data_IF_712843400028
#
_entry.id   IF_712843400028
#
_cell.length_a   1.000
_cell.length_b   1.000
_cell.length_c   1.000
_cell.angle_alpha   90.00
_cell.angle_beta   90.00
_cell.angle_gamma   90.00
#
_symmetry.space_group_name_H-M   'P 1'
#
loop_
_entity.id
_entity.type
_entity.pdbx_description
1 polymer ?
#
# COMPACT_ATOMS: atom_id res chain seq x y z
N UNK A 1 -5.95 2.47 -11.26
CA UNK A 1 -4.33 1.98 -9.36
C UNK A 1 -4.00 0.81 -10.00
N UNK A 2 -2.67 1.07 -9.63
CA UNK A 2 -1.69 -0.29 -9.72
C UNK A 2 -1.96 -1.10 -9.13
N UNK A 3 -2.46 -0.33 -7.38
CA UNK A 3 -2.77 -1.77 -6.15
C UNK A 3 -4.39 -2.19 -6.57
N UNK A 4 -5.34 -1.68 -6.65
CA UNK A 4 -6.39 -2.70 -7.19
C UNK A 4 -6.15 -3.35 -8.35
N UNK A 5 -5.21 -3.26 -9.41
CA UNK A 5 -4.97 -4.24 -10.66
C UNK A 5 -4.08 -5.22 -9.91
N UNK A 6 -3.37 -4.99 -9.17
CA UNK A 6 -2.20 -6.17 -8.08
C UNK A 6 -3.64 -7.05 -7.18
N UNK A 7 -4.39 -6.43 -6.70
CA UNK A 7 -5.66 -7.06 -5.81
C UNK A 7 -6.42 -8.05 -6.33
N UNK A 8 -6.54 -7.05 -7.02
CA UNK A 8 -7.66 -7.97 -8.79
C UNK A 8 -6.55 -9.71 -9.21
N UNK A 9 -5.61 -8.94 -9.65
CA UNK A 9 -4.74 -10.60 -10.02
C UNK A 9 -4.70 -11.30 -8.83
N UNK A 10 -3.99 -11.26 -7.50
CA UNK A 10 -3.96 -12.12 -7.16
C UNK A 10 -4.95 -12.77 -6.42
N UNK A 11 -6.44 -12.01 -6.33
CA UNK A 11 -7.94 -12.77 -6.49
C UNK A 11 -7.84 -13.98 -7.46
N UNK A 12 -7.23 -13.50 -8.46
CA UNK A 12 -7.85 -14.87 -9.48
C UNK A 12 -6.50 -15.62 -9.52
N UNK A 13 -5.49 -15.26 -9.45
CA UNK A 13 -4.25 -16.20 -9.84
C UNK A 13 -3.89 -16.66 -9.07
N UNK A 14 -4.25 -16.32 -7.24
CA UNK A 14 -3.70 -17.02 -5.99
C UNK A 14 -3.46 -18.08 -6.14
N UNK A 15 -3.96 -18.97 -7.03
CA UNK A 15 -4.50 -20.41 -6.76
C UNK A 15 -4.74 -21.30 -5.72
N UNK A 16 -3.51 -22.38 -4.76
CA UNK A 16 -3.98 -23.03 -3.69
C UNK A 16 -3.98 -22.03 -2.46
N UNK A 17 -2.95 -20.67 -2.46
CA UNK A 17 -2.94 -19.88 -1.50
C UNK A 17 -4.65 -19.47 -1.12
N UNK A 18 -4.96 -19.28 -2.05
CA UNK A 18 -6.48 -18.80 -1.97
C UNK A 18 -7.78 -20.05 -1.22
N UNK A 19 -6.89 -21.20 -0.85
CA UNK A 19 -7.69 -22.33 0.11
C UNK A 19 -6.58 -21.85 1.59
N UNK A 20 -5.36 -21.08 1.65
CA UNK A 20 -4.72 -20.88 3.19
C UNK A 20 -5.58 -19.70 3.49
N UNK A 21 -6.47 -20.08 4.73
CA UNK A 21 -6.80 -19.09 5.93
C UNK A 21 -6.05 -18.16 5.78
N UNK A 22 -5.04 -18.32 6.55
CA UNK A 22 -3.81 -17.48 6.67
C UNK A 22 -3.94 -16.06 5.48
N UNK A 23 -3.22 -16.48 4.31
CA UNK A 23 -3.15 -15.92 3.23
C UNK A 23 -4.01 -15.14 3.08
N UNK A 24 -5.72 -15.88 2.78
CA UNK A 24 -6.51 -15.04 2.56
C UNK A 24 -6.94 -13.75 3.24
N UNK A 25 -6.80 -13.84 4.69
CA UNK A 25 -7.06 -12.74 5.81
C UNK A 25 -6.39 -11.70 5.10
N UNK A 26 -5.05 -11.69 5.21
CA UNK A 26 -4.27 -10.94 5.06
C UNK A 26 -4.57 -10.56 3.49
N UNK A 27 -4.87 -10.83 2.37
CA UNK A 27 -5.28 -10.28 1.06
C UNK A 27 -6.81 -9.00 1.56
N UNK A 28 -7.49 -10.15 2.45
CA UNK A 28 -8.67 -9.04 2.88
C UNK A 28 -8.26 -7.76 3.99
N UNK A 29 -7.55 -8.24 4.33
CA UNK A 29 -7.06 -6.87 5.51
C UNK A 29 -6.70 -5.52 4.32
N UNK A 30 -5.49 -6.15 3.19
CA UNK A 30 -5.09 -4.83 2.76
C UNK A 30 -6.19 -4.66 1.84
N UNK A 31 -6.98 -5.57 0.66
CA UNK A 31 -8.54 -5.19 0.48
C UNK A 31 -8.92 -3.58 1.31
N UNK A 32 -9.51 -3.99 2.98
CA UNK A 32 -9.85 -3.01 3.92
C UNK A 32 -9.36 -1.90 3.57
N UNK A 33 -8.06 -2.02 3.98
CA UNK A 33 -6.92 -0.72 3.83
C UNK A 33 -6.94 -0.01 2.89
N UNK A 34 -7.22 -0.78 2.06
CA UNK A 34 -7.34 -0.33 0.42
C UNK A 34 -8.55 0.51 0.20
N UNK A 35 -9.15 0.34 0.42
CA UNK A 35 -10.61 1.10 0.54
C UNK A 35 -10.48 2.34 1.20
N UNK A 36 -10.57 1.81 2.56
CA UNK A 36 -10.39 2.56 3.69
C UNK A 36 -9.40 4.03 3.24
N UNK A 37 -8.40 3.56 2.08
CA UNK A 37 -7.20 4.83 1.75
C UNK A 37 -7.89 6.05 0.57
N UNK A 38 -8.42 4.90 0.05
CA UNK A 38 -9.49 5.59 -1.57
C UNK A 38 -10.48 6.55 -0.68
N UNK A 39 -11.19 6.37 -0.01
CA UNK A 39 -12.58 6.97 0.40
C UNK A 39 -11.67 8.14 0.89
N UNK A 40 -10.69 7.97 2.28
CA UNK A 40 -9.91 8.90 2.91
C UNK A 40 -9.32 9.71 1.76
N UNK A 41 -8.71 9.24 1.00
CA UNK A 41 -7.92 10.53 0.11
C UNK A 41 -9.45 11.51 -0.84
N UNK A 42 -10.20 10.78 -1.22
CA UNK A 42 -11.73 11.31 -1.78
C UNK A 42 -11.99 12.47 -1.00
N UNK A 43 -12.25 12.01 0.44
CA UNK A 43 -12.58 12.87 1.85
C UNK A 43 -11.59 14.08 1.50
N UNK A 44 -10.20 14.11 1.69
CA UNK A 44 -9.03 14.87 1.83
C UNK A 44 -9.13 15.79 0.63
N UNK A 45 -9.51 15.38 -0.89
CA UNK A 45 -10.12 16.26 -1.87
C UNK A 45 -11.22 17.01 -2.43
N UNK A 46 -12.01 16.17 -1.39
CA UNK A 46 -13.38 17.13 -1.23
C UNK A 46 -13.64 18.01 -0.19
N UNK A 47 -12.44 17.55 0.64
CA UNK A 47 -12.52 19.17 1.67
C UNK A 47 -11.62 20.14 1.02
N UNK A 48 -10.33 19.57 0.63
CA UNK A 48 -9.45 21.32 0.33
C UNK A 48 -10.73 21.59 -1.47
N UNK A 49 -11.06 21.30 -1.96
CA UNK A 49 -12.02 21.71 -2.86
C UNK A 49 -12.86 23.14 -2.45
N UNK A 50 -13.43 22.55 -1.39
CA UNK A 50 -15.04 23.33 -0.26
C UNK A 50 -14.12 24.35 0.33
N UNK A 51 -13.32 24.08 1.06
CA UNK A 51 -12.44 25.46 2.04
C UNK A 51 -11.50 25.74 1.29
N UNK A 52 -10.49 25.93 0.02
CA UNK A 52 -9.32 26.24 -0.61
C UNK A 52 -8.02 26.15 0.34
N UNK A 53 -8.47 25.54 1.26
CA UNK A 53 -7.33 25.31 2.07
C UNK A 53 -6.20 24.18 1.45
N UNK A 54 -4.97 24.58 1.77
CA UNK A 54 -3.99 23.32 1.28
C UNK A 54 -3.71 22.61 2.11
N UNK A 55 -3.44 21.13 1.87
CA UNK A 55 -2.97 19.87 2.64
C UNK A 55 -2.38 19.71 3.61
N UNK A 56 -2.46 19.40 4.85
CA UNK A 56 -2.01 19.46 5.64
C UNK A 56 -1.18 18.21 5.89
N UNK A 57 -1.13 17.79 7.09
CA UNK A 57 -1.17 16.29 7.81
C UNK A 57 -1.47 15.33 7.27
N UNK A 58 -2.59 15.06 6.68
CA UNK A 58 -3.47 13.96 5.71
C UNK A 58 -2.21 13.94 4.58
N UNK A 59 -1.29 14.22 3.63
CA UNK A 59 -0.65 13.90 3.04
C UNK A 59 0.51 12.98 3.31
N UNK A 60 0.70 13.01 4.64
CA UNK A 60 2.01 12.22 5.33
C UNK A 60 1.11 11.09 5.62
N UNK A 61 0.02 11.04 6.35
CA UNK A 61 -0.73 10.16 6.69
C UNK A 61 -0.88 8.97 4.84
N UNK A 62 -1.72 9.75 4.34
CA UNK A 62 -1.41 8.75 2.19
C UNK A 62 -0.47 8.22 2.21
N UNK A 63 1.01 9.16 2.55
CA UNK A 63 2.09 8.36 2.17
C UNK A 63 2.10 6.88 3.20
N UNK A 64 2.39 7.43 4.29
CA UNK A 64 2.33 6.00 5.27
C UNK A 64 1.75 4.99 4.95
N UNK A 65 0.13 5.24 5.18
CA UNK A 65 -0.94 4.17 4.61
C UNK A 65 -0.67 3.55 3.39
N UNK A 66 -0.44 4.43 2.38
CA UNK A 66 0.27 3.84 0.59
C UNK A 66 1.19 3.17 0.56
N UNK A 67 2.26 3.44 0.95
CA UNK A 67 3.45 2.52 1.00
C UNK A 67 3.65 1.38 1.81
N UNK A 68 3.11 1.46 2.91
CA UNK A 68 2.68 -0.27 3.65
C UNK A 68 1.75 -1.03 3.01
N UNK A 69 0.50 -0.52 2.49
CA UNK A 69 -0.83 -1.33 1.44
C UNK A 69 0.54 -1.70 0.54
N UNK A 70 1.39 -0.66 0.00
CA UNK A 70 1.73 -1.55 -1.39
C UNK A 70 3.23 -2.67 -1.10
N UNK A 71 3.58 -2.22 -0.14
CA UNK A 71 4.76 -3.20 0.51
C UNK A 71 3.85 -4.26 1.12
N UNK A 72 2.55 -3.91 1.63
CA UNK A 72 1.83 -5.51 2.05
C UNK A 72 1.36 -6.47 0.54
N UNK A 73 1.34 -5.97 -0.41
CA UNK A 73 0.56 -6.33 -1.97
C UNK A 73 2.02 -6.61 -2.70
N UNK A 74 2.55 -6.46 -2.83
CA UNK A 74 4.56 -7.15 -2.80
C UNK A 74 4.63 -8.41 -2.07
N UNK A 75 4.48 -8.43 -0.94
CA UNK A 75 4.61 -9.46 0.01
C UNK A 75 3.59 -10.65 -0.57
N UNK A 76 2.92 -10.39 -0.49
CA UNK A 76 1.67 -11.17 -1.06
C UNK A 76 1.61 -12.00 -2.46
N UNK A 77 2.02 -11.16 -3.42
CA UNK A 77 2.41 -11.46 -4.78
C UNK A 77 3.77 -12.38 -4.63
N UNK A 78 4.53 -12.16 -4.06
CA UNK A 78 6.04 -12.61 -3.86
C UNK A 78 5.62 -14.32 -3.34
N UNK A 79 4.57 -14.41 -2.08
CA UNK A 79 4.15 -15.72 -1.63
C UNK A 79 3.55 -16.46 -2.91
N UNK A 80 2.66 -15.74 -3.72
CA UNK A 80 1.73 -16.08 -4.77
C UNK A 80 2.93 -16.89 -5.96
N UNK A 81 4.18 -16.57 -6.15
CA UNK A 81 4.61 -16.91 -7.05
C UNK A 81 5.90 -18.16 -6.90
N UNK A 82 6.17 -19.08 -7.72
CA UNK A 82 7.27 -19.75 -7.10
C UNK A 82 8.20 -19.18 -6.97
N UNK A 83 9.01 -19.35 -5.84
CA UNK A 83 10.67 -18.48 -6.07
C UNK A 83 11.56 -19.54 -6.55
N UNK A 84 11.36 -20.53 -6.97
CA UNK A 84 12.13 -21.48 -7.70
C UNK A 84 11.94 -21.49 -9.50
N UNK A 85 10.90 -20.49 -9.57
CA UNK A 85 10.99 -20.58 -10.96
C UNK A 85 11.32 -18.94 -11.61
N UNK A 86 12.16 -19.63 -12.48
CA UNK A 86 12.53 -18.67 -13.71
C UNK A 86 11.99 -17.74 -14.91
N UNK A 87 10.57 -18.25 -14.73
CA UNK A 87 10.07 -16.88 -15.25
C UNK A 87 10.16 -15.68 -15.36
N UNK A 88 9.62 -15.20 -16.38
CA UNK A 88 9.91 -13.56 -16.25
C UNK A 88 8.85 -13.26 -15.60
N UNK A 89 7.59 -13.70 -15.26
CA UNK A 89 6.57 -12.97 -13.80
C UNK A 89 7.01 -13.30 -12.50
N UNK A 90 7.56 -14.37 -12.31
CA UNK A 90 8.44 -14.73 -11.00
C UNK A 90 9.49 -13.75 -10.69
N UNK A 91 10.26 -13.33 -11.47
CA UNK A 91 11.77 -12.46 -12.07
C UNK A 91 11.05 -11.64 -11.55
N UNK A 92 10.09 -10.45 -12.42
CA UNK A 92 9.18 -9.26 -12.19
C UNK A 92 8.54 -9.09 -10.63
N UNK A 93 8.06 -9.83 -10.26
CA UNK A 93 7.70 -9.82 -8.96
C UNK A 93 8.87 -10.10 -7.88
N UNK A 94 9.92 -10.48 -8.15
CA UNK A 94 10.61 -10.46 -7.10
C UNK A 94 11.46 -9.49 -7.24
N UNK A 95 11.70 -8.65 -8.00
CA UNK A 95 12.33 -7.02 -8.58
C UNK A 95 11.28 -6.49 -7.98
N UNK A 96 10.13 -6.25 -8.14
CA UNK A 96 8.77 -5.52 -7.73
C UNK A 96 9.31 -5.29 -6.09
N UNK A 97 8.99 -6.30 -5.75
CA UNK A 97 9.35 -6.40 -3.93
C UNK A 97 10.26 -6.23 -3.40
N UNK A 98 11.31 -6.45 -3.81
CA UNK A 98 12.69 -5.74 -3.77
C UNK A 98 12.96 -3.84 -3.40
N UNK A 99 12.46 -3.58 -4.63
CA UNK A 99 12.35 -1.99 -5.41
C UNK A 99 11.39 -1.08 -4.64
N UNK A 100 10.24 -1.98 -4.19
CA UNK A 100 9.53 -1.20 -3.07
C UNK A 100 9.74 -1.23 -1.60
N UNK A 101 10.73 -1.80 -1.25
CA UNK A 101 11.40 -1.58 0.45
C UNK A 101 11.98 -0.34 0.45
N UNK A 102 11.96 0.34 -1.00
CA UNK A 102 12.71 1.82 -0.34
C UNK A 102 11.28 3.28 -0.03
N UNK A 103 10.27 2.46 -0.45
CA UNK A 103 9.11 3.26 -0.72
C UNK A 103 8.96 4.04 0.95
N UNK A 104 8.78 3.46 2.02
CA UNK A 104 9.25 3.55 3.11
C UNK A 104 10.25 4.87 3.61
N UNK A 105 11.22 4.96 2.67
CA UNK A 105 12.59 5.50 3.40
C UNK A 105 12.04 6.98 2.30
N UNK A 106 12.50 6.94 1.12
CA UNK A 106 12.43 7.98 0.30
C UNK A 106 11.58 8.70 0.06
N UNK A 107 11.40 9.83 -0.41
CA UNK A 107 10.66 11.20 -0.22
C UNK A 107 10.22 11.68 1.28
N UNK A 108 11.02 11.69 2.23
CA UNK A 108 10.34 11.75 3.46
C UNK A 108 10.28 9.96 4.22
N UNK A 109 11.11 9.83 4.85
CA UNK A 109 10.73 8.03 5.73
C UNK A 109 9.86 8.46 6.01
N UNK A 110 8.87 7.05 6.31
CA UNK A 110 7.98 7.40 7.05
C UNK A 110 7.88 7.22 8.85
N UNK A 111 8.78 7.49 9.40
CA UNK A 111 9.37 8.39 10.91
C UNK A 111 9.44 9.70 10.30
N UNK A 112 9.88 10.42 9.28
CA UNK A 112 9.77 11.92 8.97
C UNK A 112 8.55 12.37 8.87
N UNK A 113 7.19 11.41 8.30
CA UNK A 113 6.05 11.72 7.97
C UNK A 113 5.51 11.50 9.46
N UNK A 114 5.60 10.94 10.02
CA UNK A 114 5.18 10.66 11.62
C UNK A 114 5.38 11.78 12.48
N UNK A 115 6.79 12.52 12.56
CA UNK A 115 6.90 13.57 13.00
C UNK A 115 6.05 14.90 12.49
N UNK A 116 6.19 14.87 11.11
CA UNK A 116 5.28 16.21 10.20
C UNK A 116 3.64 16.09 11.17
N UNK A 117 3.40 14.90 11.27
CA UNK A 117 1.69 14.46 11.97
C UNK A 117 1.87 15.00 13.27
N UNK A 118 2.88 14.72 14.27
CA UNK A 118 2.94 14.99 15.39
C UNK A 118 2.83 16.65 15.35
N UNK A 119 3.67 17.29 15.03
CA UNK A 119 4.08 18.55 14.72
C UNK A 119 3.29 19.24 14.65
N UNK A 120 2.11 19.11 13.23
CA UNK A 120 0.92 19.94 12.83
C UNK A 120 0.05 19.40 13.44
N UNK A 121 -0.30 18.46 13.91
CA UNK A 121 -1.44 18.06 14.70
C UNK A 121 -1.69 17.65 16.17
N UNK A 122 -0.67 18.16 16.62
CA UNK A 122 -0.16 18.06 18.18
C UNK A 122 0.21 19.13 19.09
N UNK A 123 1.09 19.61 18.14
CA UNK A 123 2.09 21.23 17.90
C UNK A 123 3.23 21.12 18.46
N UNK A 124 3.06 19.40 18.91
CA UNK A 124 4.82 19.13 19.06
C UNK A 124 5.89 19.55 18.88
#
# INVERSE_FOLDING_TARGET
>A
MKSKRQLAYLKRYGGHLMQDQRWRDRLSRVEVELTALEITNLRFLDRMRRTGQPPGADVSMLKIKGTEIQQGLTELMLEATDPAAGDALSVAVRKRYLSMRKTTIYAGSNEIQRNIIAKMTLGL
#
